data_IF_753770452070
#
_entry.id   IF_753770452070
#
_cell.length_a   1.000
_cell.length_b   1.000
_cell.length_c   1.000
_cell.angle_alpha   90.00
_cell.angle_beta   90.00
_cell.angle_gamma   90.00
#
_symmetry.space_group_name_H-M   'P 1'
#
loop_
_entity.id
_entity.type
_entity.pdbx_description
1 polymer ?
#
# COMPACT_ATOMS: atom_id res chain seq x y z
N UNK A 1 -18.78 -24.68 15.75
CA UNK A 1 -18.94 -23.86 16.59
C UNK A 1 -17.37 -23.08 16.09
N UNK A 2 -16.32 -23.41 16.33
CA UNK A 2 -15.04 -22.91 15.91
C UNK A 2 -14.70 -23.10 14.21
N UNK A 3 -15.37 -23.89 13.93
CA UNK A 3 -15.71 -23.81 12.19
C UNK A 3 -16.30 -22.67 11.64
N UNK A 4 -17.24 -21.82 11.97
CA UNK A 4 -17.80 -21.01 11.85
C UNK A 4 -16.59 -19.95 11.64
N UNK A 5 -16.23 -19.61 12.77
CA UNK A 5 -15.11 -18.35 13.01
C UNK A 5 -14.03 -18.18 12.38
N UNK A 6 -13.65 -19.61 12.19
CA UNK A 6 -12.78 -20.22 10.91
C UNK A 6 -12.73 -19.59 9.66
N UNK A 7 -14.79 -20.05 9.11
CA UNK A 7 -15.24 -19.47 8.00
C UNK A 7 -14.88 -17.77 7.70
N UNK A 8 -15.35 -17.30 9.14
CA UNK A 8 -14.93 -15.57 8.90
C UNK A 8 -14.11 -14.71 7.86
N UNK A 9 -14.01 -13.93 7.56
CA UNK A 9 -12.96 -13.16 7.13
C UNK A 9 -13.05 -11.75 6.95
N UNK A 10 -12.11 -10.77 7.25
CA UNK A 10 -12.54 -9.43 7.85
C UNK A 10 -11.34 -8.24 6.54
N UNK A 11 -12.21 -7.70 6.01
CA UNK A 11 -11.34 -6.69 5.81
C UNK A 11 -11.20 -5.79 6.75
N UNK A 12 -10.17 -4.65 6.92
CA UNK A 12 -10.39 -3.52 7.69
C UNK A 12 -9.77 -2.50 6.28
N UNK A 13 -10.82 -1.31 6.59
CA UNK A 13 -10.02 -0.10 5.64
C UNK A 13 -9.90 1.05 6.28
N UNK A 14 -8.83 1.42 6.15
CA UNK A 14 -8.31 2.59 7.19
C UNK A 14 -7.97 3.45 5.97
N UNK A 15 -8.60 4.55 5.99
CA UNK A 15 -7.96 5.85 5.15
C UNK A 15 -6.89 6.92 6.12
N UNK A 16 -5.99 6.97 5.48
CA UNK A 16 -5.06 7.79 6.41
C UNK A 16 -4.06 7.21 7.57
N UNK A 17 -3.48 6.02 7.18
CA UNK A 17 -2.94 4.99 7.84
C UNK A 17 -1.40 5.37 8.69
N UNK A 18 -1.76 6.70 7.87
CA UNK A 18 -0.40 6.80 8.55
C UNK A 18 -0.17 8.20 9.74
N UNK A 19 -2.01 8.50 9.82
CA UNK A 19 -2.35 9.79 10.01
C UNK A 19 -1.81 10.08 11.88
N UNK A 20 -1.21 11.45 12.27
CA UNK A 20 -0.34 11.38 13.34
C UNK A 20 0.43 10.00 14.01
N UNK A 21 1.19 9.53 12.87
CA UNK A 21 1.54 8.75 13.57
C UNK A 21 3.29 8.96 12.68
N UNK A 22 4.53 8.43 13.82
CA UNK A 22 5.74 8.64 12.85
C UNK A 22 5.66 7.77 11.62
N UNK A 23 6.47 8.27 10.65
CA UNK A 23 6.20 7.47 9.85
C UNK A 23 7.14 6.15 9.96
N UNK A 24 8.09 6.17 10.64
CA UNK A 24 8.78 4.77 11.11
C UNK A 24 7.84 3.66 12.07
N UNK A 25 6.83 4.38 12.63
CA UNK A 25 5.72 3.64 13.65
C UNK A 25 4.70 3.32 12.63
N UNK A 26 4.45 3.83 11.57
CA UNK A 26 3.58 2.90 10.84
C UNK A 26 4.15 2.19 9.78
N UNK A 27 5.63 1.82 9.49
CA UNK A 27 5.94 0.70 9.27
C UNK A 27 6.15 -0.40 9.89
N UNK A 28 6.78 -0.08 11.30
CA UNK A 28 7.03 -1.08 11.89
C UNK A 28 5.00 -1.73 12.11
N UNK A 29 3.70 -0.88 12.52
CA UNK A 29 2.82 -1.56 12.73
C UNK A 29 2.68 -2.26 11.67
N UNK A 30 2.52 -1.62 10.35
CA UNK A 30 2.40 -2.47 9.52
C UNK A 30 3.46 -3.60 9.18
N UNK A 31 4.33 -4.19 9.31
CA UNK A 31 4.69 -4.86 9.51
C UNK A 31 4.40 -5.84 10.62
N UNK A 32 3.81 -5.64 11.65
CA UNK A 32 3.40 -7.17 12.86
C UNK A 32 2.24 -7.44 11.92
N UNK A 33 1.34 -6.71 11.32
CA UNK A 33 0.04 -6.61 10.82
C UNK A 33 0.19 -8.03 9.73
N UNK A 34 1.23 -8.13 8.99
CA UNK A 34 1.64 -9.12 7.98
C UNK A 34 2.23 -9.71 8.42
N UNK A 35 2.77 -9.62 10.02
CA UNK A 35 3.74 -10.91 10.17
C UNK A 35 2.68 -12.02 11.00
N UNK A 36 1.22 -11.09 11.34
CA UNK A 36 0.15 -12.06 11.98
C UNK A 36 -0.46 -12.42 10.88
N UNK A 37 -0.60 -12.61 9.72
CA UNK A 37 -1.04 -13.42 8.51
C UNK A 37 0.08 -14.68 8.26
N UNK A 38 -1.12 -15.48 8.07
CA UNK A 38 -0.53 -17.00 7.62
C UNK A 38 -1.55 -17.82 6.71
N UNK A 39 -0.97 -19.08 6.22
CA UNK A 39 -1.37 -19.42 5.02
C UNK A 39 -3.59 -19.37 5.01
N UNK A 40 -3.52 -19.65 6.73
CA UNK A 40 -4.97 -19.58 6.86
C UNK A 40 -5.78 -18.42 7.60
N UNK A 41 -4.91 -17.55 7.14
CA UNK A 41 -5.80 -16.30 7.71
C UNK A 41 -6.57 -15.71 6.65
N UNK A 42 -7.67 -15.49 7.36
CA UNK A 42 -8.85 -14.77 6.80
C UNK A 42 -8.94 -13.02 6.46
N UNK A 43 -7.85 -12.40 7.09
CA UNK A 43 -7.74 -11.14 7.03
C UNK A 43 -6.74 -9.85 5.93
N UNK A 44 -7.36 -8.96 5.96
CA UNK A 44 -6.78 -8.02 4.69
C UNK A 44 -7.28 -7.08 5.52
N UNK A 45 -5.95 -5.97 5.07
CA UNK A 45 -6.05 -4.17 5.02
C UNK A 45 -6.06 -3.68 3.71
N UNK A 46 -6.71 -2.98 3.90
CA UNK A 46 -6.86 -1.74 2.77
C UNK A 46 -6.42 -0.40 3.53
N UNK A 47 -5.38 0.02 3.17
CA UNK A 47 -5.47 1.42 3.53
C UNK A 47 -4.91 2.48 2.27
N UNK A 48 -5.19 3.89 2.97
CA UNK A 48 -4.72 5.06 2.10
C UNK A 48 -3.30 5.52 2.64
N UNK A 49 -2.64 5.85 2.34
CA UNK A 49 -1.40 6.69 2.81
C UNK A 49 -0.46 7.73 2.10
N UNK A 50 -0.24 8.63 2.57
CA UNK A 50 1.30 9.88 1.89
C UNK A 50 2.40 9.47 2.51
N UNK A 51 2.36 7.91 2.84
CA UNK A 51 4.17 7.74 3.42
C UNK A 51 4.68 7.34 2.74
N UNK A 52 5.83 8.02 2.18
CA UNK A 52 6.42 6.89 0.96
C UNK A 52 7.29 6.07 1.31
N UNK A 53 7.61 5.79 2.78
CA UNK A 53 8.21 4.88 3.40
C UNK A 53 7.80 3.41 3.08
N UNK A 54 6.24 3.43 3.09
CA UNK A 54 5.82 2.14 2.64
C UNK A 54 5.89 1.93 1.39
N UNK A 55 6.70 2.30 0.95
CA UNK A 55 6.92 2.14 -0.90
C UNK A 55 8.44 0.96 -0.85
N UNK A 56 8.37 -0.05 -0.32
CA UNK A 56 9.06 -0.83 0.01
C UNK A 56 8.63 -2.10 -0.29
N UNK A 57 10.07 -2.69 -1.12
CA UNK A 57 9.55 -3.99 -1.96
C UNK A 57 10.04 -5.45 -0.73
N UNK A 58 10.71 -4.77 0.56
CA UNK A 58 10.76 -5.88 1.32
C UNK A 58 10.01 -5.90 2.28
N UNK A 59 8.78 -4.75 2.35
CA UNK A 59 7.62 -4.77 3.31
C UNK A 59 6.51 -5.22 2.60
N UNK A 60 6.50 -4.63 1.09
CA UNK A 60 5.43 -4.47 0.41
C UNK A 60 5.25 -4.99 -0.75
N UNK A 61 4.74 -6.16 -1.97
CA UNK A 61 4.88 -6.03 -3.11
C UNK A 61 4.31 -5.03 -4.15
N UNK A 62 5.05 -5.60 -5.04
CA UNK A 62 4.40 -4.22 -5.98
C UNK A 62 2.96 -4.56 -6.57
N UNK A 63 1.84 -5.81 -6.54
CA UNK A 63 0.91 -5.98 -6.68
C UNK A 63 -0.13 -5.37 -5.80
N UNK A 64 0.84 -5.26 -4.24
CA UNK A 64 -0.18 -4.65 -3.17
C UNK A 64 0.05 -3.23 -2.90
N UNK A 65 0.66 -2.57 -4.02
CA UNK A 65 1.00 -1.09 -3.81
C UNK A 65 0.55 -0.46 -4.99
N UNK A 66 -0.47 0.83 -5.14
CA UNK A 66 -1.39 1.07 -6.03
C UNK A 66 -1.08 2.93 -6.42
N UNK A 67 -1.15 3.51 -7.13
CA UNK A 67 -0.68 4.91 -7.09
C UNK A 67 -2.79 5.79 -7.32
N UNK A 68 -2.42 6.72 -6.43
CA UNK A 68 -3.87 7.28 -6.71
C UNK A 68 -3.37 9.22 -7.29
N UNK A 69 -3.94 9.12 -8.11
CA UNK A 69 -3.18 10.20 -9.30
C UNK A 69 -4.57 11.36 -9.65
N UNK A 70 -4.44 12.61 -9.29
CA UNK A 70 -5.26 13.15 -9.54
C UNK A 70 -5.21 13.94 -10.81
N UNK A 71 -6.24 13.78 -11.92
CA UNK A 71 -6.51 14.56 -12.91
C UNK A 71 -6.75 15.94 -13.00
N UNK A 72 -6.01 17.18 -13.83
CA UNK A 72 -6.12 18.35 -14.25
C UNK A 72 -8.00 18.91 -14.07
N UNK A 73 -8.32 17.52 -14.05
CA UNK A 73 -10.07 18.14 -14.32
C UNK A 73 -10.76 17.81 -12.86
N UNK A 74 -10.48 17.49 -11.75
CA UNK A 74 -10.32 16.92 -10.48
C UNK A 74 -11.09 15.68 -10.60
N UNK A 75 -11.15 14.83 -11.45
CA UNK A 75 -10.93 12.96 -11.55
C UNK A 75 -9.96 12.41 -10.77
N UNK A 76 -10.24 11.15 -10.02
CA UNK A 76 -9.33 10.86 -9.73
C UNK A 76 -8.84 9.15 -10.42
N UNK A 77 -7.45 8.93 -10.76
CA UNK A 77 -7.15 7.49 -11.37
C UNK A 77 -6.39 6.73 -10.36
N UNK A 78 -6.67 5.14 -10.74
CA UNK A 78 -6.01 4.17 -9.52
C UNK A 78 -5.57 3.36 -10.03
N UNK A 79 -4.53 2.77 -10.01
CA UNK A 79 -3.40 1.81 -11.04
C UNK A 79 -2.72 1.58 -10.07
N UNK A 80 -2.22 0.08 -10.20
CA UNK A 80 -0.62 -0.58 -10.04
C UNK A 80 0.34 -0.43 -9.90
N UNK A 81 0.85 -0.70 -9.02
CA UNK A 81 2.43 -0.52 -9.83
C UNK A 81 2.86 -1.21 -10.65
N UNK A 82 2.27 -2.37 -10.48
CA UNK A 82 2.57 -3.46 -11.63
C UNK A 82 2.29 -3.24 -13.41
N UNK A 83 1.76 -2.05 -13.49
CA UNK A 83 1.81 -1.51 -14.67
C UNK A 83 2.74 -0.51 -15.11
N UNK A 84 3.87 -0.56 -13.94
CA UNK A 84 4.86 -0.17 -14.55
C UNK A 84 5.89 -1.10 -15.13
N UNK A 85 5.92 -1.30 -16.00
CA UNK A 85 6.48 -3.38 -16.64
C UNK A 85 7.99 -2.59 -16.96
N UNK A 86 8.08 -1.45 -17.16
CA UNK A 86 9.57 -0.58 -17.31
C UNK A 86 10.73 -1.08 -15.95
N UNK A 87 9.82 -1.13 -14.93
CA UNK A 87 10.59 -1.09 -13.64
C UNK A 87 10.94 -2.18 -13.47
N UNK A 88 12.42 -2.50 -13.21
CA UNK A 88 12.71 -3.68 -12.59
C UNK A 88 12.45 -4.32 -11.62
N UNK A 89 12.28 -5.49 -10.74
CA UNK A 89 11.98 -5.92 -9.49
C UNK A 89 13.24 -5.28 -8.81
N UNK A 90 14.32 -4.90 -9.44
CA UNK A 90 15.67 -4.80 -8.07
C UNK A 90 15.74 -3.28 -8.05
N UNK A 91 14.89 -2.44 -8.89
CA UNK A 91 14.81 -1.00 -9.15
C UNK A 91 14.32 -0.55 -8.07
N UNK A 92 14.63 0.83 -7.50
CA UNK A 92 14.63 1.39 -6.49
C UNK A 92 12.65 2.05 -6.33
N UNK A 93 11.40 1.33 -6.37
CA UNK A 93 10.12 1.90 -6.69
C UNK A 93 9.85 3.22 -6.29
N UNK A 94 10.28 3.50 -4.46
CA UNK A 94 10.35 5.05 -4.13
C UNK A 94 10.68 6.04 -5.03
N UNK A 95 12.18 6.09 -5.55
CA UNK A 95 13.01 6.94 -6.01
C UNK A 95 11.81 7.16 -7.55
N UNK A 96 11.85 6.09 -8.20
CA UNK A 96 10.85 6.26 -9.22
C UNK A 96 9.69 7.17 -8.98
N UNK A 97 8.83 6.95 -7.46
CA UNK A 97 7.51 7.54 -7.66
C UNK A 97 8.05 9.04 -6.99
N UNK A 98 9.49 9.43 -6.40
CA UNK A 98 9.40 10.95 -5.92
C UNK A 98 9.87 11.35 -7.31
N UNK A 99 10.33 10.64 -8.49
CA UNK A 99 10.50 11.29 -9.70
C UNK A 99 9.64 11.89 -10.71
N UNK A 100 8.60 11.81 -10.16
CA UNK A 100 6.73 11.83 -10.82
C UNK A 100 6.62 11.19 -12.01
N UNK A 101 7.49 9.39 -12.39
CA UNK A 101 7.65 8.36 -13.20
C UNK A 101 6.21 7.76 -13.26
N UNK A 102 5.45 7.99 -11.93
CA UNK A 102 4.57 6.89 -11.60
C UNK A 102 3.26 7.50 -11.40
N UNK A 103 2.98 9.29 -11.50
CA UNK A 103 1.99 10.09 -11.31
C UNK A 103 2.11 9.83 -9.45
N UNK A 104 0.93 10.80 -9.05
CA UNK A 104 0.69 10.88 -7.28
C UNK A 104 0.98 11.62 -6.36
N UNK A 105 2.10 12.20 -7.00
CA UNK A 105 2.72 13.21 -6.76
C UNK A 105 1.39 14.50 -7.14
N UNK A 106 1.69 15.56 -5.76
CA UNK A 106 0.76 16.63 -6.03
C UNK A 106 1.31 17.92 -6.96
N UNK A 107 0.17 18.04 -7.60
CA UNK A 107 0.62 19.17 -8.38
C UNK A 107 0.60 20.13 -7.67
N UNK A 108 1.59 21.09 -7.88
CA UNK A 108 1.76 22.42 -6.76
C UNK A 108 1.71 23.13 -8.04
#
# INVERSE_FOLDING_TARGET
>A
KDLKRQAASVTYFIDEFDRSLHPILTEHLLNCFLNSCGAETRKQLIFTTQNALLINQELLRRDELWIANREPDGSATLYPMTDFKELRVDKDIRKSYFEGRMGGLPNL
#
